data_IF_353776353850
#
_entry.id   IF_353776353850
#
_cell.length_a   1.000
_cell.length_b   1.000
_cell.length_c   1.000
_cell.angle_alpha   90.00
_cell.angle_beta   90.00
_cell.angle_gamma   90.00
#
_symmetry.space_group_name_H-M   'P 1'
#
loop_
_entity.id
_entity.type
_entity.pdbx_description
1 polymer ?
#
# COMPACT_ATOMS: atom_id res chain seq x y z
N UNK A 1 -16.77 -20.93 -58.39
CA UNK A 1 -16.97 -19.54 -58.39
C UNK A 1 -15.99 -18.48 -58.09
N UNK A 2 -16.32 -17.36 -59.49
CA UNK A 2 -15.49 -16.46 -59.33
C UNK A 2 -14.99 -15.49 -58.24
N UNK A 3 -13.95 -15.63 -57.68
CA UNK A 3 -13.10 -14.96 -57.01
C UNK A 3 -13.99 -13.09 -57.08
N UNK A 4 -13.49 -12.06 -56.01
CA UNK A 4 -13.95 -11.02 -56.88
C UNK A 4 -13.82 -9.81 -57.56
N UNK A 5 -12.70 -10.35 -58.10
CA UNK A 5 -12.59 -9.45 -59.66
C UNK A 5 -11.53 -8.52 -59.25
N UNK A 6 -11.16 -8.60 -58.09
CA UNK A 6 -10.40 -7.31 -57.47
C UNK A 6 -9.00 -7.15 -57.05
N UNK A 7 -8.36 -6.84 -57.46
CA UNK A 7 -7.01 -6.28 -57.00
C UNK A 7 -6.17 -5.18 -56.39
N UNK A 8 -5.25 -5.18 -55.91
CA UNK A 8 -4.67 -4.00 -55.03
C UNK A 8 -4.28 -2.89 -56.17
N UNK A 9 -4.44 -1.88 -55.47
CA UNK A 9 -4.73 -0.40 -56.49
C UNK A 9 -6.01 -0.33 -57.13
N UNK A 10 -7.01 -1.07 -57.17
CA UNK A 10 -8.38 -0.85 -57.72
C UNK A 10 -9.16 -0.27 -56.57
N UNK A 11 -9.77 0.88 -57.40
CA UNK A 11 -10.91 1.65 -56.63
C UNK A 11 -12.19 0.93 -56.51
N UNK A 12 -12.95 0.79 -55.27
CA UNK A 12 -14.26 -0.23 -55.37
C UNK A 12 -15.11 0.70 -54.34
N UNK A 13 -16.45 0.23 -54.56
CA UNK A 13 -17.44 0.72 -53.88
C UNK A 13 -18.05 -0.03 -52.92
N UNK A 14 -17.72 0.22 -51.65
CA UNK A 14 -18.41 -0.75 -51.13
C UNK A 14 -19.92 -0.17 -49.82
N UNK A 15 -21.01 -1.25 -49.59
CA UNK A 15 -21.71 -0.72 -49.07
C UNK A 15 -22.09 -2.10 -47.61
N UNK A 16 -21.59 -0.99 -46.92
CA UNK A 16 -21.84 -1.72 -45.37
C UNK A 16 -23.21 -2.09 -45.18
N UNK A 17 -22.75 -3.81 -44.98
CA UNK A 17 -23.97 -4.70 -44.24
C UNK A 17 -25.07 -4.69 -43.08
N UNK A 18 -24.00 -4.19 -42.06
CA UNK A 18 -24.19 -4.11 -41.23
C UNK A 18 -24.70 -2.68 -40.54
N UNK A 19 -24.43 -1.59 -41.07
CA UNK A 19 -24.24 -0.55 -40.71
C UNK A 19 -24.64 0.10 -42.38
N UNK A 20 -25.75 0.74 -42.87
CA UNK A 20 -26.26 1.25 -44.14
C UNK A 20 -25.43 2.62 -44.26
N UNK A 21 -24.01 2.29 -45.24
CA UNK A 21 -22.90 3.49 -45.74
C UNK A 21 -22.95 2.75 -47.07
N UNK A 22 -22.32 3.89 -47.32
CA UNK A 22 -21.31 3.92 -49.25
C UNK A 22 -20.24 4.53 -48.83
N UNK A 23 -19.43 3.34 -48.82
CA UNK A 23 -17.97 4.37 -49.03
C UNK A 23 -17.28 3.34 -50.61
N UNK A 24 -16.09 5.17 -50.92
CA UNK A 24 -15.48 4.54 -52.10
C UNK A 24 -13.81 4.68 -51.47
N UNK A 25 -13.81 3.39 -51.90
CA UNK A 25 -11.98 2.77 -50.93
C UNK A 25 -11.52 2.65 -52.08
N UNK A 26 -9.88 2.79 -51.63
CA UNK A 26 -8.65 2.34 -52.66
C UNK A 26 -8.59 0.91 -52.06
N UNK A 27 -8.07 -0.01 -52.46
CA UNK A 27 -7.51 -1.42 -52.37
C UNK A 27 -6.49 -1.27 -51.96
N UNK A 28 -5.88 -1.08 -50.92
CA UNK A 28 -4.14 -1.23 -50.29
C UNK A 28 -3.57 -2.69 -50.79
N UNK A 29 -4.44 -3.59 -50.45
CA UNK A 29 -4.42 -5.13 -50.65
C UNK A 29 -5.21 -5.78 -50.38
N UNK A 30 -4.96 -7.65 -50.95
CA UNK A 30 -5.76 -8.15 -50.49
C UNK A 30 -5.30 -9.15 -49.94
N UNK A 31 -6.14 -9.88 -49.27
CA UNK A 31 -5.29 -11.25 -48.26
C UNK A 31 -6.42 -12.30 -48.53
N UNK A 32 -5.78 -13.20 -49.62
CA UNK A 32 -6.75 -14.49 -50.01
C UNK A 32 -6.34 -15.60 -48.68
N UNK A 33 -7.83 -15.99 -48.53
CA UNK A 33 -8.18 -17.36 -47.61
C UNK A 33 -8.50 -18.53 -48.18
N UNK A 34 -8.63 -19.34 -47.64
CA UNK A 34 -8.98 -20.83 -48.20
C UNK A 34 -10.50 -21.29 -49.41
N UNK A 35 -11.50 -19.85 -48.70
CA UNK A 35 -12.57 -19.69 -49.54
C UNK A 35 -12.56 -18.63 -49.69
N UNK A 36 -13.35 -18.41 -50.99
CA UNK A 36 -13.80 -16.94 -51.42
C UNK A 36 -14.61 -16.23 -50.94
N UNK A 37 -15.30 -16.65 -49.87
CA UNK A 37 -16.43 -15.79 -48.82
C UNK A 37 -15.59 -15.51 -47.90
N UNK A 38 -14.34 -15.68 -47.43
CA UNK A 38 -13.65 -15.07 -46.27
C UNK A 38 -12.28 -14.35 -46.90
N UNK A 39 -12.38 -13.77 -48.10
CA UNK A 39 -10.88 -13.34 -48.66
C UNK A 39 -11.49 -11.82 -48.24
N UNK A 40 -9.98 -11.37 -47.27
CA UNK A 40 -9.99 -9.52 -46.34
C UNK A 40 -9.43 -8.83 -47.47
N UNK A 41 -10.04 -7.37 -47.62
CA UNK A 41 -9.68 -6.63 -48.52
C UNK A 41 -9.03 -5.50 -47.23
N UNK A 42 -7.55 -4.78 -47.35
CA UNK A 42 -6.66 -3.84 -46.67
C UNK A 42 -7.66 -2.56 -47.38
N UNK A 43 -8.01 -1.54 -46.24
CA UNK A 43 -7.95 0.12 -46.90
C UNK A 43 -7.28 0.83 -45.89
N UNK A 44 -7.13 1.77 -46.01
CA UNK A 44 -6.44 2.67 -45.25
C UNK A 44 -7.13 2.60 -43.71
N UNK A 45 -6.33 3.37 -42.94
CA UNK A 45 -7.08 3.25 -41.63
C UNK A 45 -8.32 4.09 -41.21
N UNK A 46 -8.27 5.77 -41.95
CA UNK A 46 -9.29 6.34 -41.58
C UNK A 46 -10.44 5.78 -42.33
N UNK A 47 -10.49 4.91 -43.32
CA UNK A 47 -11.61 4.57 -43.73
C UNK A 47 -11.90 3.08 -42.85
N UNK A 48 -11.12 2.08 -42.95
CA UNK A 48 -11.58 1.12 -41.82
C UNK A 48 -11.99 1.24 -40.76
N UNK A 49 -12.19 3.00 -39.50
CA UNK A 49 -12.52 3.54 -38.98
C UNK A 49 -14.16 3.76 -39.37
N UNK A 50 -13.92 4.46 -40.28
CA UNK A 50 -15.35 4.83 -41.02
C UNK A 50 -16.20 3.97 -41.27
N UNK A 51 -16.29 2.90 -42.07
CA UNK A 51 -16.33 1.56 -41.87
C UNK A 51 -16.90 0.40 -40.67
N UNK A 52 -16.35 0.38 -40.72
CA UNK A 52 -16.44 0.15 -38.64
C UNK A 52 -17.30 0.58 -37.70
N UNK A 53 -17.69 2.01 -38.09
CA UNK A 53 -18.50 3.00 -37.27
C UNK A 53 -17.51 2.92 -36.45
N UNK A 54 -16.19 2.85 -35.95
CA UNK A 54 -15.39 3.66 -34.66
C UNK A 54 -15.48 4.93 -34.89
N UNK A 55 -15.76 5.56 -34.22
CA UNK A 55 -15.48 7.20 -33.55
C UNK A 55 -13.94 7.59 -33.43
N UNK A 56 -13.35 8.58 -33.52
CA UNK A 56 -11.65 9.58 -33.64
C UNK A 56 -11.23 8.92 -32.53
N UNK A 57 -11.69 8.69 -31.33
CA UNK A 57 -11.67 8.57 -30.16
C UNK A 57 -11.10 7.35 -29.45
N UNK A 58 -11.64 6.29 -30.49
CA UNK A 58 -11.63 4.83 -30.30
C UNK A 58 -10.25 4.55 -30.75
N UNK A 59 -10.14 3.20 -29.46
CA UNK A 59 -8.63 2.54 -29.49
C UNK A 59 -8.89 1.04 -30.25
N UNK A 60 -8.04 0.80 -31.27
CA UNK A 60 -7.72 -0.93 -32.12
C UNK A 60 -6.81 -1.83 -30.71
N UNK A 61 -7.24 -2.74 -30.03
CA UNK A 61 -6.36 -3.99 -29.57
C UNK A 61 -6.28 -5.00 -30.53
N UNK A 62 -5.19 -5.05 -31.00
CA UNK A 62 -4.95 -6.34 -32.24
C UNK A 62 -4.02 -7.22 -31.09
N UNK A 63 -4.43 -8.59 -30.99
CA UNK A 63 -4.18 -9.63 -29.86
C UNK A 63 -3.31 -10.30 -30.94
N UNK A 64 -1.50 -10.27 -31.00
CA UNK A 64 -0.72 -11.22 -31.84
C UNK A 64 -0.62 -12.42 -30.77
N UNK A 65 0.11 -13.40 -31.52
CA UNK A 65 0.80 -14.58 -30.93
C UNK A 65 2.04 -14.53 -31.63
N UNK A 66 3.33 -14.67 -30.63
CA UNK A 66 3.97 -13.94 -31.31
C UNK A 66 5.70 -14.70 -30.25
N UNK A 67 6.16 -15.75 -30.81
CA UNK A 67 7.20 -16.44 -29.66
C UNK A 67 8.48 -15.47 -29.49
N UNK A 68 8.74 -14.47 -29.98
CA UNK A 68 9.48 -13.29 -29.63
C UNK A 68 8.93 -12.30 -30.45
N UNK A 69 8.68 -11.69 -29.42
CA UNK A 69 8.40 -9.86 -29.64
C UNK A 69 9.26 -9.12 -30.13
N UNK A 70 10.80 -9.47 -30.38
CA UNK A 70 11.82 -8.36 -30.54
C UNK A 70 11.49 -7.88 -32.20
N UNK A 71 11.51 -8.54 -32.97
CA UNK A 71 10.98 -8.35 -34.50
C UNK A 71 9.86 -7.63 -34.86
N UNK A 72 8.66 -7.77 -33.92
CA UNK A 72 7.67 -6.94 -33.65
C UNK A 72 7.94 -5.80 -33.86
N UNK A 73 8.39 -5.60 -32.10
CA UNK A 73 8.77 -4.12 -31.31
C UNK A 73 9.53 -2.86 -32.21
N UNK A 74 10.48 -3.78 -33.30
CA UNK A 74 11.89 -3.15 -33.97
C UNK A 74 10.71 -2.89 -35.58
N UNK A 75 9.74 -3.59 -36.12
CA UNK A 75 8.42 -3.24 -36.69
C UNK A 75 8.00 -1.64 -36.60
N UNK A 76 7.56 -1.89 -35.33
CA UNK A 76 6.79 -0.94 -34.67
C UNK A 76 7.01 -0.02 -34.49
N UNK A 77 8.87 0.36 -33.95
CA UNK A 77 9.55 1.17 -33.73
C UNK A 77 9.41 2.12 -35.47
N UNK A 78 9.72 1.67 -36.45
CA UNK A 78 9.87 2.01 -37.42
C UNK A 78 8.81 3.33 -38.22
N UNK A 79 7.68 2.78 -37.55
CA UNK A 79 6.62 3.32 -37.85
C UNK A 79 6.26 4.79 -37.26
N UNK A 80 6.86 4.78 -36.15
CA UNK A 80 6.84 6.18 -35.15
C UNK A 80 5.72 6.41 -34.46
N UNK A 81 4.69 5.06 -34.41
CA UNK A 81 3.56 5.29 -33.97
C UNK A 81 3.86 5.59 -32.05
N UNK A 82 2.73 5.57 -31.26
CA UNK A 82 2.84 5.38 -29.87
C UNK A 82 2.58 4.06 -30.34
N UNK A 83 3.06 3.33 -29.16
CA UNK A 83 2.49 1.53 -29.52
C UNK A 83 2.59 1.24 -27.92
N UNK A 84 1.90 0.80 -26.95
CA UNK A 84 1.93 0.28 -25.96
C UNK A 84 1.45 -1.56 -25.89
N UNK A 85 2.37 -2.21 -25.58
CA UNK A 85 2.83 -3.31 -25.71
C UNK A 85 2.83 -4.03 -24.22
N UNK A 86 1.55 -5.18 -23.96
CA UNK A 86 2.08 -5.90 -22.86
C UNK A 86 1.81 -7.52 -23.85
N UNK A 87 2.75 -8.33 -22.21
CA UNK A 87 2.00 -9.54 -22.40
C UNK A 87 2.82 -10.50 -21.18
N UNK A 88 3.03 -11.79 -21.08
CA UNK A 88 3.87 -12.63 -20.07
C UNK A 88 5.42 -11.92 -19.89
N UNK A 89 6.22 -12.02 -19.18
CA UNK A 89 7.33 -11.62 -19.03
C UNK A 89 8.13 -10.30 -20.17
N UNK A 90 7.46 -9.91 -20.55
CA UNK A 90 7.95 -8.92 -21.38
C UNK A 90 7.99 -7.14 -20.35
N UNK A 91 9.23 -7.03 -20.00
CA UNK A 91 9.62 -6.11 -19.36
C UNK A 91 8.69 -4.49 -20.20
N UNK A 92 8.20 -3.65 -19.94
CA UNK A 92 6.96 -2.47 -20.12
C UNK A 92 7.90 -2.26 -20.89
N UNK A 93 7.61 -2.33 -22.50
CA UNK A 93 8.50 -1.69 -23.61
C UNK A 93 7.49 -0.43 -24.38
N UNK A 94 7.23 0.73 -24.09
CA UNK A 94 6.10 1.74 -24.81
C UNK A 94 7.24 2.26 -25.74
N UNK A 95 6.85 2.35 -26.96
CA UNK A 95 7.54 3.00 -27.97
C UNK A 95 7.04 4.46 -28.11
N UNK A 96 7.74 5.58 -28.16
CA UNK A 96 7.36 6.93 -28.38
C UNK A 96 6.21 7.55 -27.43
N UNK A 97 5.65 6.68 -26.45
CA UNK A 97 5.01 7.55 -25.39
C UNK A 97 5.62 7.75 -23.94
N UNK A 98 6.23 9.01 -23.92
CA UNK A 98 6.46 9.57 -22.53
C UNK A 98 6.02 10.66 -22.16
N UNK A 99 5.79 10.67 -20.98
CA UNK A 99 5.34 9.95 -19.71
C UNK A 99 4.69 8.90 -19.87
N UNK A 100 5.20 7.70 -19.40
CA UNK A 100 4.93 6.16 -19.50
C UNK A 100 3.41 5.88 -18.98
N UNK A 101 2.38 6.95 -18.88
CA UNK A 101 1.38 6.61 -18.48
C UNK A 101 0.30 8.02 -18.52
N UNK A 102 -0.16 7.62 -19.61
CA UNK A 102 -1.65 8.13 -20.07
C UNK A 102 -2.31 7.49 -18.92
N UNK A 103 -2.72 7.95 -17.47
CA UNK A 103 -3.54 7.79 -16.95
C UNK A 103 -5.29 7.85 -17.48
N UNK A 104 -5.18 8.56 -18.61
CA UNK A 104 -5.96 8.96 -19.48
C UNK A 104 -6.74 7.79 -20.20
N UNK A 105 -5.78 6.81 -20.70
CA UNK A 105 -5.83 5.35 -21.17
C UNK A 105 -6.70 4.25 -20.38
N UNK A 106 -6.19 4.28 -19.15
CA UNK A 106 -6.39 4.00 -17.77
C UNK A 106 -7.78 4.00 -17.40
N UNK A 107 -8.14 5.53 -17.21
CA UNK A 107 -8.88 5.73 -17.24
C UNK A 107 -10.42 5.52 -17.72
N UNK A 108 -9.96 6.05 -19.43
CA UNK A 108 -11.10 5.39 -20.13
C UNK A 108 -11.73 4.00 -20.36
N UNK A 109 -10.49 3.02 -19.95
CA UNK A 109 -10.89 1.55 -19.91
C UNK A 109 -11.84 1.34 -18.44
N UNK A 110 -11.46 2.00 -17.37
CA UNK A 110 -12.30 1.73 -16.17
C UNK A 110 -13.84 2.67 -16.18
N UNK A 111 -14.20 3.74 -17.20
CA UNK A 111 -14.76 4.64 -17.27
C UNK A 111 -15.74 3.83 -18.34
N UNK A 112 -15.25 3.64 -19.27
CA UNK A 112 -16.09 2.94 -20.55
C UNK A 112 -16.18 1.51 -20.68
N UNK A 113 -15.80 0.67 -19.60
CA UNK A 113 -15.64 -0.43 -20.11
C UNK A 113 -15.76 -1.24 -21.10
N UNK A 114 -15.28 -1.00 -22.05
CA UNK A 114 -14.71 -1.49 -23.51
C UNK A 114 -13.55 -2.23 -23.67
N UNK A 115 -12.46 -2.43 -24.17
CA UNK A 115 -11.20 -3.16 -24.19
C UNK A 115 -10.96 -4.24 -23.01
N UNK A 116 -10.38 -5.47 -23.25
CA UNK A 116 -10.57 -6.37 -21.97
C UNK A 116 -8.89 -5.34 -21.30
N UNK A 117 -8.77 -5.30 -20.11
CA UNK A 117 -7.87 -4.88 -19.33
C UNK A 117 -6.63 -6.15 -19.36
N UNK A 118 -5.55 -6.08 -20.02
CA UNK A 118 -4.72 -7.15 -19.71
C UNK A 118 -4.38 -7.77 -18.49
N UNK A 119 -4.01 -8.70 -18.48
CA UNK A 119 -4.12 -9.60 -16.65
C UNK A 119 -2.86 -8.70 -16.03
N UNK A 120 -2.47 -8.06 -16.57
CA UNK A 120 -1.04 -7.74 -16.25
C UNK A 120 -1.60 -6.27 -15.23
N UNK A 121 -2.39 -5.77 -15.85
CA UNK A 121 -3.09 -4.47 -15.06
C UNK A 121 -3.79 -4.76 -13.94
N UNK A 122 -4.88 -5.66 -13.61
CA UNK A 122 -5.37 -5.80 -12.55
C UNK A 122 -4.83 -6.47 -11.82
N UNK A 123 -3.04 -7.08 -11.67
CA UNK A 123 -2.05 -7.74 -10.80
C UNK A 123 -1.16 -6.49 -10.45
N UNK A 124 -1.02 -5.47 -10.95
CA UNK A 124 -0.50 -3.66 -10.98
C UNK A 124 -1.43 -3.26 -9.93
N UNK A 125 -2.78 -2.57 -10.30
CA UNK A 125 -3.52 -2.24 -9.62
C UNK A 125 -4.08 -2.60 -8.30
N UNK A 126 -3.57 -4.49 -7.87
CA UNK A 126 -4.03 -4.70 -6.94
C UNK A 126 -2.55 -4.50 -5.79
N UNK A 127 -1.45 -5.04 -6.69
CA UNK A 127 -0.18 -4.58 -5.68
C UNK A 127 -0.18 -3.15 -5.16
N UNK A 128 -0.64 -2.11 -6.10
CA UNK A 128 -0.49 -0.85 -5.61
C UNK A 128 -2.10 -0.27 -4.88
N UNK A 129 -2.86 -0.84 -4.81
CA UNK A 129 -4.00 -0.83 -3.88
C UNK A 129 -3.66 -1.33 -2.26
N UNK A 130 -2.91 -2.58 -2.23
CA UNK A 130 -2.50 -3.24 -1.18
C UNK A 130 -1.12 -2.73 -0.53
N UNK A 131 -0.64 -1.93 -1.72
CA UNK A 131 0.38 -1.65 -1.25
C UNK A 131 0.40 -0.05 -0.43
N UNK A 132 -0.81 0.53 -0.68
CA UNK A 132 -1.24 1.45 -0.42
C UNK A 132 -1.89 1.95 1.03
N UNK A 133 -2.46 0.62 1.25
CA UNK A 133 -3.39 0.18 2.33
C UNK A 133 -2.00 -0.22 3.52
N UNK A 134 -0.90 -1.10 2.73
CA UNK A 134 -0.39 -1.30 4.08
C UNK A 134 0.57 -0.19 4.40
N UNK A 135 0.93 0.96 3.51
CA UNK A 135 1.51 2.23 3.96
C UNK A 135 1.10 2.81 5.24
N UNK A 136 -0.97 3.15 4.79
CA UNK A 136 -1.32 3.67 5.24
C UNK A 136 -1.40 2.78 7.58
N UNK A 137 -1.76 1.40 7.15
CA UNK A 137 -1.48 0.26 8.49
C UNK A 137 -0.44 0.57 9.21
N UNK A 138 0.62 0.75 8.44
CA UNK A 138 2.43 1.06 9.00
C UNK A 138 2.07 2.48 9.76
N UNK A 139 1.59 3.03 8.80
CA UNK A 139 1.80 4.26 9.41
C UNK A 139 0.57 4.65 11.24
N UNK A 140 -0.60 4.31 10.70
CA UNK A 140 -1.27 3.95 12.07
C UNK A 140 -0.45 3.18 13.65
N UNK A 141 -0.26 2.14 12.95
CA UNK A 141 0.92 1.40 13.60
C UNK A 141 1.83 1.93 14.82
N UNK A 142 2.42 2.76 13.81
CA UNK A 142 3.49 3.59 14.27
C UNK A 142 3.21 5.32 15.44
N UNK A 143 2.40 5.58 14.95
CA UNK A 143 1.39 6.17 15.49
C UNK A 143 1.24 5.60 16.69
N UNK A 144 0.60 4.61 16.82
CA UNK A 144 -0.17 3.78 18.15
C UNK A 144 0.98 3.63 19.16
N UNK A 145 2.23 2.90 17.94
CA UNK A 145 3.04 2.76 19.19
C UNK A 145 4.13 3.70 19.94
N UNK A 146 4.33 4.90 19.20
CA UNK A 146 4.30 6.30 19.85
C UNK A 146 3.45 6.31 21.36
N UNK A 147 1.99 6.58 21.06
CA UNK A 147 1.37 7.14 22.20
C UNK A 147 1.49 5.76 23.11
N UNK A 148 1.56 4.73 22.57
CA UNK A 148 1.88 3.54 23.70
C UNK A 148 3.23 3.68 24.72
N UNK A 149 3.98 4.16 24.03
CA UNK A 149 5.56 4.74 24.73
C UNK A 149 5.37 5.90 25.36
N UNK A 150 4.54 6.60 25.21
CA UNK A 150 4.03 7.67 26.25
C UNK A 150 3.36 7.74 27.52
N UNK A 151 2.12 6.08 27.40
CA UNK A 151 1.32 5.94 28.18
C UNK A 151 2.21 5.08 29.05
N UNK A 152 3.23 4.27 28.86
CA UNK A 152 3.94 3.83 29.46
C UNK A 152 4.67 4.48 30.68
N UNK A 153 5.19 5.11 29.59
CA UNK A 153 6.32 6.25 30.51
C UNK A 153 5.72 7.37 31.68
N UNK A 154 4.28 7.67 31.05
CA UNK A 154 3.61 8.67 32.31
C UNK A 154 3.04 7.91 33.21
N UNK A 155 2.51 6.13 33.17
CA UNK A 155 2.60 5.25 33.92
C UNK A 155 3.20 5.40 34.80
N UNK A 156 4.55 4.90 34.63
CA UNK A 156 5.57 4.64 34.90
C UNK A 156 6.47 5.81 35.67
N UNK A 157 6.22 6.93 35.64
CA UNK A 157 6.68 8.20 35.95
C UNK A 157 5.49 9.00 37.37
N UNK A 158 4.68 8.37 37.33
CA UNK A 158 3.66 8.69 38.41
C UNK A 158 3.38 7.47 39.45
N UNK A 159 3.98 5.88 38.87
CA UNK A 159 4.58 5.02 40.47
C UNK A 159 5.73 5.10 40.78
N UNK A 160 6.88 5.42 39.84
CA UNK A 160 8.00 6.25 40.35
C UNK A 160 8.09 7.23 41.27
N UNK A 161 7.38 8.24 40.85
CA UNK A 161 7.34 9.72 42.19
C UNK A 161 7.38 9.09 43.22
N UNK A 162 6.15 8.25 43.30
CA UNK A 162 5.68 7.43 44.88
C UNK A 162 6.69 6.98 45.75
N UNK A 163 7.37 6.41 44.68
CA UNK A 163 8.88 5.63 45.24
C UNK A 163 10.27 6.60 45.07
N UNK A 164 10.26 7.39 44.54
CA UNK A 164 11.36 8.24 44.63
C UNK A 164 12.01 8.66 45.70
N UNK A 165 11.17 9.43 47.10
CA UNK A 165 12.05 9.50 48.32
C UNK A 165 12.61 7.74 48.85
N UNK A 166 12.70 6.64 48.36
CA UNK A 166 13.10 5.54 48.74
C UNK A 166 14.51 5.02 48.10
N UNK A 167 14.21 5.48 47.01
CA UNK A 167 15.80 5.99 46.03
C UNK A 167 16.90 6.68 46.63
N UNK A 168 16.24 7.98 47.25
CA UNK A 168 17.01 8.64 47.94
C UNK A 168 17.94 8.48 49.22
N UNK A 169 16.88 7.21 50.25
CA UNK A 169 17.53 6.67 51.29
C UNK A 169 18.30 5.55 50.86
N UNK A 170 17.80 4.94 50.18
CA UNK A 170 19.03 3.93 49.44
C UNK A 170 20.35 4.13 49.22
N UNK A 171 20.49 5.72 48.68
CA UNK A 171 21.45 6.14 48.36
C UNK A 171 22.07 6.44 49.36
N UNK A 172 21.45 7.42 50.48
CA UNK A 172 22.04 7.73 51.63
C UNK A 172 22.81 6.82 52.93
N UNK A 173 22.22 5.74 52.67
CA UNK A 173 22.98 4.26 53.42
C UNK A 173 23.75 3.65 52.28
N UNK A 174 24.45 4.47 51.23
CA UNK A 174 25.53 4.14 50.32
C UNK A 174 25.15 3.07 49.01
N UNK A 175 23.62 2.94 48.65
CA UNK A 175 23.19 2.16 47.24
C UNK A 175 24.51 2.52 46.51
N UNK A 176 25.47 1.64 45.38
CA UNK A 176 26.07 2.13 44.24
C UNK A 176 24.73 2.47 43.40
N UNK A 177 25.00 3.04 41.89
CA UNK A 177 24.21 3.28 41.10
C UNK A 177 23.98 1.90 40.05
N UNK A 178 25.23 0.90 40.10
CA UNK A 178 24.66 -0.36 39.15
C UNK A 178 24.29 -1.08 40.21
N UNK A 179 24.12 -1.53 41.29
CA UNK A 179 23.00 -2.36 42.09
C UNK A 179 21.80 -1.27 41.84
N UNK A 180 21.47 -0.43 42.45
CA UNK A 180 20.21 0.30 41.97
C UNK A 180 19.75 0.16 40.43
N UNK A 181 20.25 -0.02 39.02
CA UNK A 181 19.89 -0.28 38.12
C UNK A 181 19.89 -1.43 37.61
N UNK A 182 20.51 -2.58 38.82
CA UNK A 182 20.28 -3.96 38.49
C UNK A 182 18.84 -4.35 39.35
N UNK A 183 18.62 -4.09 40.40
CA UNK A 183 17.46 -4.41 41.21
C UNK A 183 16.43 -3.29 40.32
N UNK A 184 16.18 -2.56 39.29
CA UNK A 184 15.17 -1.87 38.74
C UNK A 184 15.07 -3.06 37.64
N UNK A 185 16.06 -3.90 36.94
CA UNK A 185 15.84 -4.48 35.76
C UNK A 185 15.28 -5.64 36.53
N UNK A 186 15.35 -6.41 37.96
CA UNK A 186 14.98 -7.78 38.19
C UNK A 186 13.60 -7.30 38.79
N UNK A 187 13.29 -6.22 38.81
CA UNK A 187 11.94 -6.04 39.33
C UNK A 187 11.01 -5.70 38.46
N UNK A 188 11.12 -4.60 37.14
CA UNK A 188 10.31 -4.45 36.41
C UNK A 188 10.48 -5.48 34.94
N UNK A 189 11.15 -5.96 34.50
CA UNK A 189 11.81 -6.93 33.57
C UNK A 189 10.66 -7.72 33.48
N UNK A 190 10.03 -8.68 35.18
CA UNK A 190 9.17 -9.69 35.10
C UNK A 190 7.66 -9.01 34.51
N UNK A 191 7.65 -8.02 35.32
CA UNK A 191 6.34 -7.55 35.11
C UNK A 191 6.22 -6.76 33.62
N UNK A 192 7.00 -6.36 32.87
CA UNK A 192 7.24 -6.05 31.51
C UNK A 192 6.82 -6.57 30.99
N UNK A 193 7.93 -8.32 30.55
CA UNK A 193 7.46 -9.24 29.96
C UNK A 193 5.66 -9.56 30.23
N UNK A 194 5.73 -9.67 31.37
CA UNK A 194 4.20 -10.19 31.57
C UNK A 194 3.10 -9.26 30.98
N UNK A 195 3.59 -8.33 31.14
CA UNK A 195 2.28 -7.29 30.40
C UNK A 195 2.66 -7.25 29.08
N UNK A 196 3.32 -7.45 28.34
CA UNK A 196 3.64 -7.30 26.94
C UNK A 196 2.93 -8.56 26.29
N UNK A 197 3.52 -9.74 26.89
CA UNK A 197 3.54 -11.21 26.49
C UNK A 197 1.56 -11.09 26.89
N UNK A 198 1.12 -10.56 27.46
CA UNK A 198 -0.42 -10.54 28.00
C UNK A 198 -0.99 -9.39 27.14
N UNK A 199 -0.50 -8.64 26.78
CA UNK A 199 -1.03 -7.24 26.22
C UNK A 199 -1.09 -7.94 24.20
N UNK A 200 0.13 -8.49 24.16
CA UNK A 200 0.09 -8.63 22.97
C UNK A 200 -1.07 -10.16 21.72
N UNK A 201 -0.94 -11.15 23.15
CA UNK A 201 -1.49 -12.06 23.24
C UNK A 201 -3.62 -12.20 23.08
N UNK A 202 -3.93 -11.05 24.27
CA UNK A 202 -5.14 -10.23 24.11
C UNK A 202 -5.23 -9.65 22.77
N UNK A 203 -4.15 -8.97 22.26
CA UNK A 203 -4.68 -8.53 20.48
C UNK A 203 -4.46 -9.50 19.89
N UNK A 204 -4.27 -10.45 19.55
CA UNK A 204 -3.95 -11.35 18.62
C UNK A 204 -5.54 -12.09 18.81
N UNK A 205 -6.02 -12.63 20.29
CA UNK A 205 -7.20 -13.30 20.34
C UNK A 205 -8.33 -12.31 20.12
N UNK A 206 -8.61 -11.13 20.09
CA UNK A 206 -9.09 -10.01 19.90
C UNK A 206 -9.38 -10.13 18.31
N UNK A 207 -8.42 -10.42 17.53
CA UNK A 207 -8.04 -10.74 16.19
C UNK A 207 -9.12 -11.61 15.65
N UNK A 208 -8.56 -13.21 16.24
CA UNK A 208 -9.11 -14.29 15.89
C UNK A 208 -10.86 -13.82 16.14
N UNK A 209 -11.01 -13.85 17.07
CA UNK A 209 -12.34 -13.18 17.34
C UNK A 209 -13.49 -12.20 16.46
N UNK A 210 -12.22 -11.20 16.15
CA UNK A 210 -12.89 -10.13 14.87
C UNK A 210 -13.35 -10.87 13.53
N UNK A 211 -12.14 -11.63 13.03
CA UNK A 211 -12.07 -12.57 11.84
C UNK A 211 -13.63 -13.30 11.17
N UNK A 212 -14.53 -13.74 12.06
CA UNK A 212 -15.74 -14.47 11.41
C UNK A 212 -16.39 -13.57 11.19
N UNK A 213 -16.56 -12.09 11.33
CA UNK A 213 -17.59 -11.07 11.62
C UNK A 213 -17.46 -10.12 10.50
N UNK A 214 -15.41 -9.86 10.28
CA UNK A 214 -15.49 -9.54 8.57
C UNK A 214 -14.84 -9.80 7.66
N UNK A 215 -16.07 -10.07 6.99
CA UNK A 215 -16.10 -11.31 5.58
C UNK A 215 -15.07 -9.73 4.31
N UNK A 216 -13.78 -9.16 4.83
CA UNK A 216 -13.42 -8.62 3.97
C UNK A 216 -13.12 -9.32 2.59
N UNK A 217 -13.84 -9.77 1.84
CA UNK A 217 -13.61 -10.06 0.48
C UNK A 217 -13.17 -9.11 -0.22
N UNK A 218 -12.29 -8.56 -0.62
CA UNK A 218 -11.10 -7.67 -1.16
C UNK A 218 -11.39 -8.30 -2.76
N UNK A 219 -11.85 -8.78 -3.52
CA UNK A 219 -11.43 -9.53 -4.92
C UNK A 219 -11.37 -11.21 -4.98
N UNK A 220 -12.47 -12.01 -3.92
CA UNK A 220 -12.39 -13.25 -4.03
C UNK A 220 -11.19 -13.87 -3.34
N UNK A 221 -10.43 -13.37 -2.23
CA UNK A 221 -8.97 -13.94 -1.61
C UNK A 221 -9.81 -13.13 0.20
N UNK A 222 -9.87 -14.49 0.45
CA UNK A 222 -10.17 -13.82 1.93
C UNK A 222 -8.86 -13.57 2.43
N UNK A 223 -8.72 -12.30 2.97
CA UNK A 223 -7.90 -12.19 3.74
C UNK A 223 -7.60 -13.09 5.52
N UNK A 224 -6.89 -14.39 5.32
CA UNK A 224 -6.99 -14.62 6.42
C UNK A 224 -6.08 -14.28 7.09
N UNK A 225 -5.94 -13.28 8.40
CA UNK A 225 -5.05 -12.27 8.73
C UNK A 225 -4.18 -13.93 9.81
N UNK A 226 -3.38 -15.25 9.37
CA UNK A 226 -2.93 -15.98 9.98
C UNK A 226 -1.88 -15.48 11.51
N UNK A 227 -1.60 -16.58 12.50
CA UNK A 227 -0.95 -16.02 13.66
C UNK A 227 0.48 -15.71 13.15
N UNK A 228 1.00 -14.91 12.99
CA UNK A 228 2.71 -14.33 12.48
C UNK A 228 3.28 -14.20 13.71
N UNK A 229 4.46 -15.70 14.47
CA UNK A 229 5.27 -15.56 15.94
C UNK A 229 6.22 -14.91 15.51
N UNK A 230 6.56 -14.22 14.38
CA UNK A 230 7.76 -13.12 14.40
C UNK A 230 7.12 -11.52 14.67
N UNK A 231 6.24 -11.29 14.08
CA UNK A 231 5.22 -9.82 14.74
C UNK A 231 5.12 -10.00 15.85
N UNK A 232 4.77 -11.19 16.55
CA UNK A 232 4.26 -11.07 17.95
C UNK A 232 5.69 -11.26 18.78
N UNK A 233 6.71 -11.80 18.40
CA UNK A 233 7.64 -11.69 19.11
C UNK A 233 8.52 -9.77 19.18
N UNK A 234 7.95 -9.46 17.91
CA UNK A 234 8.64 -7.98 17.59
C UNK A 234 7.99 -7.00 19.26
N UNK A 235 6.44 -7.43 18.78
CA UNK A 235 5.52 -6.46 19.34
C UNK A 235 6.08 -6.35 20.93
N UNK A 236 6.60 -7.95 21.55
CA UNK A 236 6.47 -8.04 22.79
C UNK A 236 8.15 -7.53 23.14
N UNK A 237 8.82 -7.64 22.17
CA UNK A 237 10.52 -7.29 22.46
C UNK A 237 10.30 -5.10 22.24
N UNK A 238 9.62 -5.19 21.64
CA UNK A 238 9.15 -3.50 21.72
C UNK A 238 8.80 -3.08 22.58
N UNK A 239 7.71 -3.64 23.34
CA UNK A 239 7.28 -2.92 24.56
C UNK A 239 7.61 -3.12 25.44
N UNK A 240 8.55 -4.34 25.76
CA UNK A 240 9.56 -5.01 26.77
C UNK A 240 10.81 -3.65 26.87
N UNK A 241 11.17 -3.65 25.69
CA UNK A 241 12.47 -2.33 25.69
C UNK A 241 12.15 -1.45 25.71
N UNK A 242 11.00 -0.85 25.38
CA UNK A 242 10.37 1.06 25.59
C UNK A 242 9.79 0.90 27.25
N UNK A 243 9.42 -0.39 27.90
CA UNK A 243 9.24 -0.21 29.06
C UNK A 243 10.33 0.01 30.15
N UNK A 244 11.42 -0.73 29.60
CA UNK A 244 12.70 -1.05 30.76
C UNK A 244 13.64 0.36 30.07
N UNK A 245 13.75 1.19 28.85
CA UNK A 245 14.23 2.19 28.98
C UNK A 245 13.74 3.73 29.01
N UNK A 246 12.32 3.54 29.58
CA UNK A 246 11.48 4.99 30.46
C UNK A 246 12.40 4.27 31.75
N UNK A 247 11.96 2.95 32.65
CA UNK A 247 12.36 2.97 33.59
C UNK A 247 13.86 3.78 34.26
N UNK A 248 14.83 3.17 33.09
CA UNK A 248 15.95 3.34 33.08
C UNK A 248 16.90 5.18 32.83
N UNK A 249 15.49 6.01 32.34
CA UNK A 249 15.53 7.62 32.08
C UNK A 249 14.85 7.97 33.52
N UNK A 250 13.70 7.09 34.42
CA UNK A 250 13.65 8.13 35.34
C UNK A 250 14.95 7.79 36.42
N UNK A 251 14.71 6.85 36.18
CA UNK A 251 16.24 6.35 37.21
C UNK A 251 17.15 7.42 37.27
N UNK A 252 17.56 7.45 36.15
CA UNK A 252 18.72 8.56 36.21
C UNK A 252 18.23 9.51 36.21
N UNK A 253 17.77 9.96 36.24
CA UNK A 253 17.03 11.40 36.58
C UNK A 253 16.90 11.88 38.27
N UNK A 254 16.96 10.67 39.09
CA UNK A 254 16.71 10.65 40.57
C UNK A 254 18.13 10.10 41.17
N UNK A 255 19.12 9.79 40.12
CA UNK A 255 20.44 9.41 40.73
C UNK A 255 21.50 10.55 40.24
N UNK A 256 20.69 11.93 39.32
CA UNK A 256 21.11 12.92 39.18
C UNK A 256 21.27 14.24 40.26
N UNK A 257 19.45 14.19 40.37
CA UNK A 257 19.42 14.58 41.57
C UNK A 257 20.45 14.84 42.93
N UNK A 258 20.39 15.53 43.87
CA UNK A 258 21.02 15.52 45.71
C UNK A 258 20.11 14.32 46.54
N UNK A 259 20.62 13.42 47.27
CA UNK A 259 19.61 12.70 48.28
C UNK A 259 18.81 13.66 49.18
N UNK A 260 19.60 14.64 49.81
CA UNK A 260 18.71 15.24 50.33
C UNK A 260 16.98 16.34 49.74
N UNK A 261 17.33 16.55 48.41
CA UNK A 261 16.61 17.11 47.71
C UNK A 261 15.19 16.46 47.33
N UNK A 262 15.46 14.44 47.02
CA UNK A 262 14.50 13.63 46.94
C UNK A 262 13.72 13.31 48.22
N UNK A 263 14.29 13.59 49.13
CA UNK A 263 13.93 13.25 50.92
C UNK A 263 12.91 14.48 51.37
N UNK A 264 13.30 15.91 51.06
CA UNK A 264 12.77 16.56 51.08
C UNK A 264 11.50 16.76 50.38
N UNK A 265 10.00 16.39 50.79
CA UNK A 265 9.03 16.59 50.48
C UNK A 265 9.10 18.29 50.53
N UNK A 266 8.80 19.39 49.30
CA UNK A 266 8.61 20.53 49.34
C UNK A 266 7.08 20.81 49.88
N UNK A 267 6.76 21.22 51.00
CA UNK A 267 6.21 21.42 51.59
C UNK A 267 5.33 22.81 50.28
N UNK A 268 3.88 22.20 49.84
CA UNK A 268 3.90 23.17 48.44
C UNK A 268 3.50 24.65 49.00
N UNK A 269 4.43 25.44 48.12
CA UNK A 269 4.99 26.45 48.31
C UNK A 269 3.51 27.01 48.75
N UNK A 270 2.62 27.04 47.87
CA UNK A 270 1.42 28.00 48.32
C UNK A 270 0.19 26.50 49.10
N UNK A 271 -0.40 27.40 50.28
CA UNK A 271 -1.65 27.24 51.02
C UNK A 271 -2.50 27.24 49.94
N UNK A 272 -3.50 25.56 49.41
CA UNK A 272 -4.66 25.44 48.23
C UNK A 272 -5.09 27.09 48.50
N UNK A 273 -5.54 27.82 47.91
CA UNK A 273 -6.41 28.92 47.63
C UNK A 273 -7.42 28.51 47.34
N UNK A 274 -9.00 28.81 48.55
CA UNK A 274 -10.25 28.63 47.97
C UNK A 274 -10.34 29.16 46.77
N UNK A 275 -10.96 27.95 45.90
CA UNK A 275 -11.80 28.51 44.99
C UNK A 275 -12.98 30.09 45.01
N UNK A 276 -12.98 30.32 46.10
CA UNK A 276 -13.48 31.50 46.33
C UNK A 276 -12.80 33.25 46.56
N UNK A 277 -11.42 32.91 46.39
CA UNK A 277 -10.61 33.74 46.15
C UNK A 277 -10.00 33.85 44.83
N UNK A 278 -10.21 32.94 44.26
CA UNK A 278 -9.99 32.79 42.16
C UNK A 278 -11.35 33.40 41.95
N UNK A 279 -12.52 33.19 42.16
CA UNK A 279 -13.45 34.05 41.59
C UNK A 279 -13.79 35.35 42.21
N UNK A 280 -13.02 36.19 42.87
CA UNK A 280 -13.46 37.21 44.18
C UNK A 280 -12.33 38.21 43.31
N UNK A 281 -11.21 37.60 42.49
CA UNK A 281 -10.48 38.63 42.12
C UNK A 281 -10.45 38.59 40.14
#
# INVERSE_FOLDING_TARGET
MRRLGLAAGDDATLVGSSVPRIAFVHIAGIYRTATPANDEMLVDFPMGRFLSGLGSTAFHSIRLRASDPAPLLSFLRGFGASVHVSGPNLPRTDIASDPPTDERISNLILRSGIGGAPRDYLSTAVSEATTSVAVVAYGIAGLLGVLLAFGIHAAQARAFADRAPAVGVLRAIGAGNRWMRRRLFLESFPLALGAAVLGAGLGFLAENWLQPKANLVIFGHEVLVAFDLTTFAFVVLAVVATSMLSGLVLLRGALVTRPIESIRETAAVASPQSLEVILRG
#
